data_IF_345943213391
#
_entry.id   IF_345943213391
#
_cell.length_a   1.000
_cell.length_b   1.000
_cell.length_c   1.000
_cell.angle_alpha   90.00
_cell.angle_beta   90.00
_cell.angle_gamma   90.00
#
_symmetry.space_group_name_H-M   'P 1'
#
loop_
_entity.id
_entity.type
_entity.pdbx_description
1 polymer ?
#
# COMPACT_ATOMS: atom_id res chain seq x y z
N UNK A 1 10.83 28.85 -7.35
CA UNK A 1 10.60 27.65 -7.29
C UNK A 1 10.06 26.28 -7.88
N UNK A 2 9.03 26.88 -8.95
CA UNK A 2 8.46 25.99 -9.68
C UNK A 2 9.28 25.75 -10.99
N UNK A 3 9.97 27.27 -11.94
CA UNK A 3 10.94 27.01 -12.60
C UNK A 3 12.19 25.82 -12.86
N UNK A 4 12.39 25.52 -11.62
CA UNK A 4 13.85 24.92 -11.08
C UNK A 4 13.62 23.23 -11.44
N UNK A 5 12.47 23.01 -11.24
CA UNK A 5 11.68 21.53 -11.06
C UNK A 5 11.03 20.89 -12.61
N UNK A 6 10.99 22.22 -13.50
CA UNK A 6 10.38 21.62 -14.76
C UNK A 6 11.73 21.68 -15.27
N UNK A 7 13.09 22.42 -15.65
CA UNK A 7 14.24 21.99 -16.08
C UNK A 7 14.86 20.98 -16.37
N UNK A 8 14.70 19.81 -15.33
CA UNK A 8 14.96 19.04 -14.48
C UNK A 8 14.70 17.82 -14.59
N UNK A 9 12.75 17.91 -15.12
CA UNK A 9 11.88 16.87 -15.65
C UNK A 9 11.26 16.95 -16.88
N UNK A 10 11.56 16.13 -17.71
CA UNK A 10 10.50 16.59 -18.94
C UNK A 10 9.07 16.17 -19.00
N UNK A 11 8.52 16.89 -19.44
CA UNK A 11 7.00 16.78 -19.75
C UNK A 11 6.63 15.14 -19.69
N UNK A 12 5.48 14.46 -19.22
CA UNK A 12 5.36 12.94 -19.32
C UNK A 12 4.18 13.32 -20.51
N UNK A 13 3.86 12.85 -21.46
CA UNK A 13 3.14 12.47 -22.83
C UNK A 13 2.13 11.39 -21.96
N UNK A 14 0.84 11.39 -22.74
CA UNK A 14 -0.24 10.45 -22.32
C UNK A 14 0.64 9.44 -23.10
N UNK A 15 0.59 8.11 -22.33
CA UNK A 15 1.18 6.54 -23.48
C UNK A 15 2.47 6.06 -22.73
N UNK A 16 3.37 6.99 -22.13
CA UNK A 16 4.36 6.83 -21.59
C UNK A 16 4.22 6.05 -20.32
N UNK A 17 5.72 4.98 -19.73
CA UNK A 17 5.88 4.00 -19.20
C UNK A 17 6.16 5.36 -18.04
N UNK A 18 5.62 4.97 -16.72
CA UNK A 18 6.27 5.39 -15.54
C UNK A 18 6.35 5.24 -14.01
N UNK A 19 7.08 5.04 -13.50
CA UNK A 19 7.37 4.52 -12.17
C UNK A 19 7.12 5.70 -11.03
N UNK A 20 6.09 4.87 -9.86
CA UNK A 20 5.55 5.36 -8.42
C UNK A 20 6.18 5.17 -7.71
N UNK A 21 6.93 5.95 -6.55
CA UNK A 21 7.09 4.90 -5.08
C UNK A 21 6.20 4.66 -4.54
N UNK A 22 6.32 3.60 -3.82
CA UNK A 22 5.25 3.21 -2.55
C UNK A 22 5.75 3.63 -1.41
N UNK A 23 5.29 4.49 -0.63
CA UNK A 23 5.68 4.85 1.02
C UNK A 23 5.58 3.41 1.52
N UNK A 24 7.12 3.64 2.38
CA UNK A 24 7.21 2.44 3.43
C UNK A 24 6.49 1.74 4.25
N UNK A 25 5.28 3.02 4.47
CA UNK A 25 4.16 2.10 5.37
C UNK A 25 3.46 1.07 4.77
N UNK A 26 2.89 1.18 3.28
CA UNK A 26 2.40 0.28 2.60
C UNK A 26 3.47 -0.83 1.78
N UNK A 27 4.71 -0.75 2.22
CA UNK A 27 5.74 -1.14 1.14
C UNK A 27 6.37 -2.62 2.70
N UNK A 28 6.03 -3.93 2.39
CA UNK A 28 6.76 -5.22 2.56
C UNK A 28 7.70 -5.07 2.48
N UNK A 29 8.90 -5.88 3.54
CA UNK A 29 10.39 -5.86 3.42
C UNK A 29 10.83 -6.15 1.83
N UNK A 30 10.20 -7.49 1.59
CA UNK A 30 9.98 -8.06 0.36
C UNK A 30 9.37 -7.43 -0.58
N UNK A 31 9.10 -5.84 -0.94
CA UNK A 31 8.05 -6.00 -1.78
C UNK A 31 9.04 -5.14 -2.83
N UNK A 32 8.80 -4.85 -3.75
CA UNK A 32 8.96 -3.40 -4.85
C UNK A 32 8.81 -2.27 -4.57
N UNK A 33 10.18 -1.76 -4.63
CA UNK A 33 9.95 -0.30 -3.97
C UNK A 33 9.16 1.01 -5.13
N UNK A 34 8.78 0.30 -6.21
CA UNK A 34 8.23 1.77 -7.17
C UNK A 34 7.23 0.26 -7.69
N UNK A 35 6.08 0.98 -8.44
CA UNK A 35 5.15 0.53 -9.51
C UNK A 35 5.24 0.99 -10.31
N UNK A 36 5.13 0.44 -11.33
CA UNK A 36 5.41 0.68 -12.73
C UNK A 36 3.99 0.76 -13.06
N UNK A 37 3.23 1.98 -13.89
CA UNK A 37 2.01 2.34 -14.68
C UNK A 37 2.62 3.35 -15.93
N UNK A 38 1.00 3.87 -16.69
CA UNK A 38 1.29 4.69 -17.51
C UNK A 38 0.76 6.02 -17.75
N UNK A 39 0.90 6.70 -17.84
CA UNK A 39 0.06 8.50 -18.12
C UNK A 39 -1.31 7.81 -18.83
N UNK A 40 -2.05 8.03 -17.87
CA UNK A 40 -3.01 7.87 -18.35
C UNK A 40 -4.42 9.28 -19.25
N UNK A 41 -3.86 10.33 -18.44
CA UNK A 41 -4.59 11.37 -18.88
C UNK A 41 -3.89 12.37 -18.22
N UNK A 42 -4.00 13.90 -18.87
CA UNK A 42 -3.25 14.83 -18.24
C UNK A 42 -4.51 15.96 -17.55
N UNK A 43 -4.59 16.60 -16.74
CA UNK A 43 -5.70 17.54 -16.45
C UNK A 43 -4.66 19.03 -16.65
N UNK A 44 -5.35 19.95 -16.93
CA UNK A 44 -5.08 20.91 -16.99
C UNK A 44 -4.13 21.86 -16.21
N UNK A 45 -4.45 21.35 -15.00
CA UNK A 45 -3.64 22.17 -13.61
C UNK A 45 -2.68 21.41 -14.01
N UNK A 46 -1.56 20.40 -14.72
CA UNK A 46 -0.66 19.53 -14.57
C UNK A 46 -0.38 18.43 -13.63
N UNK A 47 -1.95 17.88 -13.61
CA UNK A 47 -2.25 16.69 -12.84
C UNK A 47 -2.45 15.35 -13.71
N UNK A 48 -1.59 14.81 -13.09
CA UNK A 48 -1.11 13.09 -14.26
C UNK A 48 -2.05 12.47 -13.13
N UNK A 49 -2.96 11.62 -14.25
CA UNK A 49 -3.89 10.51 -13.86
C UNK A 49 -2.23 9.34 -14.43
N UNK A 50 -2.75 8.09 -13.56
CA UNK A 50 -1.91 7.49 -13.79
C UNK A 50 -2.33 5.57 -13.40
N UNK A 51 -2.04 4.99 -14.65
CA UNK A 51 -3.19 3.46 -14.79
C UNK A 51 -2.26 2.41 -14.92
N UNK A 52 -2.22 1.58 -14.00
CA UNK A 52 -1.59 0.24 -13.76
C UNK A 52 -2.63 -0.90 -14.62
N UNK A 53 -1.66 -2.09 -15.18
CA UNK A 53 -2.08 -2.90 -15.07
C UNK A 53 -3.00 -3.57 -14.43
N UNK A 54 -3.16 -3.39 -13.00
CA UNK A 54 -4.56 -3.39 -11.89
C UNK A 54 -5.83 -2.98 -12.01
N UNK A 55 -5.64 -1.19 -12.87
CA UNK A 55 -6.33 -0.35 -12.34
C UNK A 55 -5.91 0.78 -12.38
N UNK A 56 -7.09 1.79 -12.58
CA UNK A 56 -6.01 3.59 -12.57
C UNK A 56 -6.30 3.63 -10.82
N UNK A 57 -5.23 4.40 -11.07
CA UNK A 57 -5.04 4.91 -9.49
C UNK A 57 -6.04 6.36 -9.40
N UNK A 58 -6.75 5.90 -7.84
CA UNK A 58 -8.08 6.81 -7.24
C UNK A 58 -7.06 8.90 -7.05
N UNK A 59 -5.81 8.85 -7.68
CA UNK A 59 -5.20 9.96 -6.75
C UNK A 59 -4.30 10.42 -8.50
N UNK A 60 -4.25 11.72 -8.08
CA UNK A 60 -3.99 12.91 -9.04
C UNK A 60 -2.35 12.71 -8.46
N UNK A 61 -1.26 13.08 -9.56
CA UNK A 61 0.18 13.09 -9.11
C UNK A 61 0.16 14.20 -9.71
N UNK A 62 2.06 14.46 -9.17
CA UNK A 62 2.41 15.96 -9.72
C UNK A 62 3.73 15.58 -10.10
N UNK A 63 4.43 16.18 -11.40
CA UNK A 63 5.30 15.43 -11.97
C UNK A 63 6.61 14.75 -11.38
N UNK A 64 7.02 15.77 -9.84
CA UNK A 64 7.94 14.89 -9.04
C UNK A 64 7.75 14.02 -8.01
N UNK A 65 6.47 13.41 -8.23
CA UNK A 65 5.85 11.95 -7.80
C UNK A 65 6.46 10.44 -8.63
N UNK A 66 6.91 11.08 -9.85
CA UNK A 66 7.22 9.36 -10.44
C UNK A 66 8.08 10.15 -11.35
N UNK A 67 8.78 9.17 -11.72
CA UNK A 67 10.13 8.69 -13.03
C UNK A 67 9.75 8.46 -14.33
N UNK A 68 9.94 9.02 -15.25
CA UNK A 68 9.47 8.75 -16.80
C UNK A 68 10.71 7.42 -16.79
N UNK A 69 9.83 6.00 -17.80
CA UNK A 69 10.65 5.47 -17.50
C UNK A 69 11.29 5.65 -19.50
N UNK A 70 12.12 4.93 -19.90
CA UNK A 70 12.91 5.09 -21.33
C UNK A 70 11.72 4.23 -22.49
N UNK A 71 11.67 3.48 -21.63
CA UNK A 71 11.58 1.85 -21.97
C UNK A 71 9.99 1.85 -21.78
N UNK A 72 9.10 1.32 -22.54
CA UNK A 72 8.18 0.83 -22.54
C UNK A 72 7.50 -0.37 -22.04
N UNK A 73 7.03 -0.27 -20.89
CA UNK A 73 6.82 -1.54 -20.27
C UNK A 73 5.14 -2.06 -20.27
N UNK A 74 4.58 -1.12 -20.84
CA UNK A 74 2.38 -1.31 -20.85
C UNK A 74 1.87 -0.77 -21.74
N UNK A 75 1.04 -0.64 -22.30
CA UNK A 75 0.23 -0.11 -23.40
C UNK A 75 -0.98 0.28 -22.68
N UNK A 76 -1.58 1.35 -23.13
CA UNK A 76 -2.65 2.36 -22.60
C UNK A 76 -4.27 1.52 -22.77
N UNK A 77 -4.00 0.14 -23.68
CA UNK A 77 -5.18 -0.78 -23.67
C UNK A 77 -5.14 -1.87 -22.84
N UNK A 78 -3.92 -2.10 -21.88
CA UNK A 78 -3.54 -2.94 -20.83
C UNK A 78 -4.09 -2.93 -19.64
N UNK A 79 -4.68 -1.38 -19.34
CA UNK A 79 -5.20 -0.99 -18.12
C UNK A 79 -6.96 -0.61 -18.30
N UNK A 80 -7.41 -1.77 -17.54
CA UNK A 80 -8.30 -1.55 -17.21
C UNK A 80 -9.24 -0.28 -16.62
N UNK A 81 -9.90 0.42 -17.03
CA UNK A 81 -10.55 1.68 -17.13
C UNK A 81 -11.68 1.52 -15.93
N UNK A 82 -12.22 0.84 -15.82
CA UNK A 82 -13.54 0.26 -14.79
C UNK A 82 -13.19 0.05 -13.51
N UNK A 83 -11.58 -0.15 -13.16
CA UNK A 83 -11.23 -0.24 -12.05
C UNK A 83 -10.20 0.58 -11.31
N UNK A 84 -11.06 1.70 -10.82
CA UNK A 84 -10.48 2.46 -9.82
C UNK A 84 -9.86 1.55 -8.69
N UNK A 85 -8.45 1.65 -8.38
CA UNK A 85 -7.57 1.37 -7.29
C UNK A 85 -6.88 2.72 -6.23
N UNK A 86 -6.65 2.31 -5.39
CA UNK A 86 -5.75 2.83 -4.18
C UNK A 86 -4.25 2.61 -4.49
N UNK A 87 -3.72 3.44 -3.99
CA UNK A 87 -2.35 2.88 -4.40
C UNK A 87 -2.02 1.75 -3.20
N UNK A 88 -2.34 1.78 -2.41
CA UNK A 88 -2.18 0.75 -0.84
C UNK A 88 -2.22 -0.54 -1.83
N UNK A 89 -3.88 -0.63 -2.76
CA UNK A 89 -4.42 -1.84 -3.09
C UNK A 89 -2.91 -1.87 -4.35
N UNK A 90 -3.16 -1.32 -4.99
CA UNK A 90 -1.82 -1.14 -6.01
C UNK A 90 -0.88 -2.10 -5.49
N UNK A 91 -0.01 -1.08 -4.40
CA UNK A 91 1.02 -1.99 -3.60
C UNK A 91 0.42 -3.50 -3.02
N UNK A 92 -0.41 -3.79 -2.34
CA UNK A 92 -1.12 -5.38 -2.13
C UNK A 92 -0.87 -5.99 -3.09
N UNK A 93 -1.46 -5.28 -4.46
CA UNK A 93 -1.60 -6.65 -5.81
C UNK A 93 -0.14 -6.99 -6.26
N UNK A 94 0.51 -6.03 -6.25
CA UNK A 94 2.39 -6.09 -6.48
C UNK A 94 2.69 -6.81 -5.41
N UNK A 95 2.34 -6.86 -4.32
CA UNK A 95 3.09 -7.88 -3.54
C UNK A 95 3.22 -9.22 -3.47
N UNK A 96 4.28 -10.17 -3.91
CA UNK A 96 4.36 -11.20 -3.90
C UNK A 96 4.03 -12.11 -2.47
N UNK A 97 4.06 -11.26 -1.39
CA UNK A 97 3.43 -11.97 -0.25
C UNK A 97 1.89 -11.46 0.36
N UNK A 98 1.38 -10.79 -0.66
CA UNK A 98 -0.37 -10.53 0.07
C UNK A 98 -0.11 -8.98 0.60
N UNK A 99 1.03 -8.23 0.81
CA UNK A 99 1.06 -6.87 2.03
C UNK A 99 0.87 -7.00 2.89
N UNK A 100 1.60 -6.58 3.90
CA UNK A 100 1.12 -6.22 5.14
C UNK A 100 0.01 -4.86 5.72
N UNK A 101 -1.25 -5.49 5.57
CA UNK A 101 -2.01 -4.11 6.12
C UNK A 101 -1.61 -4.19 7.16
N UNK A 102 -1.96 -2.70 7.27
CA UNK A 102 -1.92 -1.75 8.92
C UNK A 102 -3.36 -1.73 9.36
N UNK A 103 -3.60 -3.04 9.62
CA UNK A 103 -5.36 -3.19 10.13
C UNK A 103 -4.98 -2.64 11.77
N UNK A 104 -5.00 -1.62 12.20
CA UNK A 104 -5.43 -0.74 13.33
C UNK A 104 -6.49 -1.67 13.92
N UNK A 105 -6.40 -1.66 15.73
CA UNK A 105 -7.99 -1.80 16.44
C UNK A 105 -8.19 -0.10 16.94
N UNK A 106 -8.97 0.04 16.86
CA UNK A 106 -9.77 1.37 17.82
C UNK A 106 -9.90 1.68 19.27
N UNK A 107 -9.91 0.39 20.08
CA UNK A 107 -10.07 0.40 20.97
C UNK A 107 -9.04 1.08 21.91
N UNK A 108 -9.58 1.53 22.76
CA UNK A 108 -8.67 2.37 23.57
C UNK A 108 -8.21 1.59 25.12
N UNK A 109 -9.19 0.48 25.44
CA UNK A 109 -9.22 -0.40 26.78
C UNK A 109 -8.80 -1.63 26.28
N UNK A 110 -8.28 -2.33 27.28
CA UNK A 110 -8.21 -3.47 27.41
C UNK A 110 -9.29 -5.04 26.20
N UNK A 111 -8.62 -5.28 25.00
CA UNK A 111 -9.37 -5.46 24.30
C UNK A 111 -9.79 -7.23 24.46
N UNK A 112 -10.83 -7.27 25.61
CA UNK A 112 -12.00 -8.35 25.64
C UNK A 112 -12.96 -8.85 25.22
N UNK A 113 -13.57 -7.42 24.53
CA UNK A 113 -14.87 -7.73 23.83
C UNK A 113 -14.72 -8.23 22.45
N UNK A 114 -16.07 -8.63 21.79
CA UNK A 114 -16.15 -8.41 20.53
C UNK A 114 -16.48 -7.27 19.97
N UNK A 115 -16.52 -5.97 20.71
CA UNK A 115 -16.16 -5.12 19.75
C UNK A 115 -14.48 -4.43 19.21
N UNK A 116 -13.83 -5.14 20.05
CA UNK A 116 -12.64 -5.09 19.09
C UNK A 116 -12.51 -5.92 18.08
N UNK A 117 -12.19 -5.04 16.75
CA UNK A 117 -11.79 -6.12 15.77
C UNK A 117 -10.68 -7.04 15.75
N UNK A 118 -9.69 -6.76 16.51
CA UNK A 118 -8.90 -7.74 16.32
C UNK A 118 -9.68 -9.19 17.32
N UNK A 119 -10.40 -9.14 18.32
CA UNK A 119 -11.35 -10.24 19.08
C UNK A 119 -11.86 -10.99 17.97
N UNK A 120 -12.93 -9.71 17.29
CA UNK A 120 -13.33 -10.57 16.15
C UNK A 120 -12.82 -11.19 15.18
N UNK A 121 -11.98 -10.62 14.80
CA UNK A 121 -10.87 -11.63 13.90
C UNK A 121 -9.63 -12.42 13.82
N UNK A 122 -10.18 -13.01 15.69
CA UNK A 122 -9.54 -14.16 16.14
C UNK A 122 -8.10 -13.99 16.20
N UNK A 123 -7.44 -12.47 16.06
CA UNK A 123 -6.24 -12.10 16.42
C UNK A 123 -5.51 -11.62 17.58
N UNK A 124 -4.00 -11.74 18.14
CA UNK A 124 -3.91 -11.47 18.97
C UNK A 124 -3.10 -9.39 18.68
N UNK A 125 -3.26 -8.45 19.43
CA UNK A 125 -2.67 -7.31 19.24
C UNK A 125 -0.98 -7.24 19.43
N UNK A 126 -0.68 -7.35 18.18
CA UNK A 126 0.77 -6.92 18.22
C UNK A 126 1.26 -5.42 18.42
N UNK A 127 2.52 -5.91 19.09
CA UNK A 127 3.05 -3.98 19.26
C UNK A 127 3.06 -3.18 18.10
N UNK A 128 3.06 -3.83 17.17
CA UNK A 128 3.31 -3.00 15.48
C UNK A 128 1.76 -2.84 15.32
N UNK A 129 0.50 -3.34 15.74
CA UNK A 129 -0.83 -2.90 15.46
C UNK A 129 -0.87 -1.85 16.09
N UNK A 130 -0.33 -0.92 16.90
CA UNK A 130 -0.38 0.37 17.85
C UNK A 130 -1.71 0.59 18.57
N UNK A 131 -2.18 -0.16 18.86
CA UNK A 131 -3.82 -0.02 19.58
C UNK A 131 -4.27 0.53 21.07
N UNK A 132 -2.95 0.37 21.56
CA UNK A 132 -2.53 1.00 22.91
C UNK A 132 -1.24 1.60 23.30
N UNK A 133 -1.34 2.60 23.65
CA UNK A 133 0.06 2.93 24.55
C UNK A 133 0.08 2.52 25.58
N UNK A 134 1.01 0.97 25.24
CA UNK A 134 1.93 0.09 26.14
C UNK A 134 1.37 -0.42 27.36
N UNK A 135 -0.26 -0.22 27.75
CA UNK A 135 -1.12 -0.67 29.00
C UNK A 135 -1.69 -1.56 28.73
N UNK A 136 -1.63 -3.01 29.11
CA UNK A 136 -2.89 -3.80 29.34
C UNK A 136 -3.72 -4.76 28.38
N UNK A 137 -2.98 -4.70 26.96
CA UNK A 137 -4.08 -5.93 26.46
C UNK A 137 -3.96 -6.96 26.50
N UNK A 138 -5.02 -7.88 27.01
CA UNK A 138 -5.15 -9.18 27.59
C UNK A 138 -4.96 -9.77 26.36
N UNK A 139 -4.83 -10.14 24.79
CA UNK A 139 -4.27 -10.33 23.84
C UNK A 139 -3.41 -9.89 23.49
N UNK A 140 -2.13 -9.88 23.82
CA UNK A 140 -1.09 -8.57 23.20
C UNK A 140 -0.30 -10.23 23.10
N UNK A 141 0.26 -10.33 22.20
CA UNK A 141 1.62 -11.60 21.87
C UNK A 141 2.52 -11.07 22.72
N UNK A 142 3.03 -12.10 23.41
CA UNK A 142 3.92 -11.96 24.48
C UNK A 142 5.23 -12.52 23.40
N UNK A 143 5.45 -12.61 22.64
CA UNK A 143 6.61 -12.58 22.10
C UNK A 143 7.38 -11.91 20.78
N UNK A 144 8.42 -11.75 20.67
CA UNK A 144 8.66 -10.40 19.33
C UNK A 144 8.56 -11.37 18.36
N UNK A 145 8.12 -12.62 17.81
CA UNK A 145 8.24 -13.37 16.52
C UNK A 145 6.54 -13.68 16.65
N UNK A 146 5.74 -12.89 16.77
CA UNK A 146 4.37 -13.79 16.08
C UNK A 146 4.14 -14.07 14.74
N UNK A 147 4.74 -14.78 13.76
CA UNK A 147 4.34 -14.95 12.63
C UNK A 147 3.25 -15.40 12.54
N UNK A 148 2.00 -14.48 12.20
CA UNK A 148 0.81 -15.02 11.29
C UNK A 148 1.25 -15.93 10.11
N UNK A 149 1.18 -17.05 10.44
CA UNK A 149 0.70 -17.99 9.34
C UNK A 149 -0.32 -17.75 8.42
N UNK A 150 -0.21 -17.16 7.48
CA UNK A 150 -1.36 -16.44 6.61
C UNK A 150 -1.90 -17.98 5.51
N UNK A 151 -2.54 -18.70 5.89
CA UNK A 151 -3.29 -20.08 5.09
C UNK A 151 -4.43 -20.37 5.96
N UNK A 152 -4.25 -20.78 6.93
CA UNK A 152 -5.67 -21.09 8.11
C UNK A 152 -5.15 -20.00 9.55
N UNK A 153 -6.61 -19.25 9.84
CA UNK A 153 -6.87 -18.48 10.80
C UNK A 153 -7.03 -19.26 12.22
N UNK A 154 -6.05 -19.69 12.41
CA UNK A 154 -5.95 -20.20 14.13
C UNK A 154 -4.05 -19.68 14.46
N UNK A 155 -4.06 -18.58 15.30
CA UNK A 155 -2.79 -18.93 15.65
C UNK A 155 -3.28 -19.28 17.14
N UNK A 156 -2.65 -20.82 17.63
CA UNK A 156 -2.31 -21.51 18.67
C UNK A 156 -1.10 -21.61 18.60
N UNK A 157 -0.84 -21.02 20.57
CA UNK A 157 0.38 -21.32 21.14
C UNK A 157 0.77 -22.80 21.39
N UNK A 158 1.74 -23.31 20.28
CA UNK A 158 2.51 -24.31 20.13
C UNK A 158 3.87 -23.96 21.76
N UNK A 159 3.20 -24.21 22.46
CA UNK A 159 4.47 -25.15 23.90
C UNK A 159 5.20 -26.05 23.32
N UNK A 160 6.63 -25.98 23.81
CA UNK A 160 7.41 -27.27 23.55
C UNK A 160 6.73 -27.64 24.49
#
# INVERSE_FOLDING_TARGET
MKQVSESRFCRGEVGESVTVKIPDVDRARSDCRNIIGIIFSVNDDNMYEIGTVEGRLSNLYSRNQFVICKESFLNIEDVPQTVNISMREAARKFSNLGGRGYERCTCAQKCKTRKCKCKTANRLCTSTSKCHSNSTCAQKCKTRKCKCKTANRLCTSTSK
#
